data_IF_307123505087
#
_entry.id   IF_307123505087
#
_cell.length_a   1.000
_cell.length_b   1.000
_cell.length_c   1.000
_cell.angle_alpha   90.00
_cell.angle_beta   90.00
_cell.angle_gamma   90.00
#
_symmetry.space_group_name_H-M   'P 1'
#
loop_
_entity.id
_entity.type
_entity.pdbx_description
1 polymer ?
#
# COMPACT_ATOMS: atom_id res chain seq x y z
N UNK A 1 -1.82 13.09 22.62
CA UNK A 1 -3.13 12.37 22.15
C UNK A 1 -3.16 12.80 20.55
N UNK A 2 -2.89 11.45 19.63
CA UNK A 2 -3.42 11.35 18.35
C UNK A 2 -3.87 12.64 17.12
N UNK A 3 -3.67 13.32 16.47
CA UNK A 3 -4.92 14.15 15.84
C UNK A 3 -5.92 13.66 15.49
N UNK A 4 -7.56 13.84 15.82
CA UNK A 4 -8.39 12.78 15.30
C UNK A 4 -8.52 12.83 13.84
N UNK A 5 -9.42 12.19 13.31
CA UNK A 5 -10.07 11.76 11.89
C UNK A 5 -8.84 11.18 11.20
N UNK A 6 -7.76 10.66 11.42
CA UNK A 6 -6.81 9.67 10.98
C UNK A 6 -8.22 8.01 10.62
N UNK A 7 -7.99 7.85 9.60
CA UNK A 7 -8.38 6.53 9.26
C UNK A 7 -7.09 5.31 9.17
N UNK A 8 -7.99 4.31 9.70
CA UNK A 8 -6.63 2.98 9.24
C UNK A 8 -7.72 2.05 8.40
N UNK A 9 -7.07 1.12 7.37
CA UNK A 9 -7.70 -0.20 6.66
C UNK A 9 -6.83 -1.35 7.05
N UNK A 10 -7.90 -2.23 7.63
CA UNK A 10 -7.44 -3.35 8.06
C UNK A 10 -8.62 -4.58 7.67
N UNK A 11 -8.02 -6.14 7.05
CA UNK A 11 -8.52 -7.12 6.96
C UNK A 11 -8.78 -7.88 7.79
N UNK A 12 -10.34 -7.97 8.20
CA UNK A 12 -11.14 -8.99 9.37
C UNK A 12 -11.02 -10.27 8.20
N UNK A 13 -10.50 -10.96 8.62
CA UNK A 13 -10.64 -13.22 8.71
C UNK A 13 -11.43 -13.38 9.01
N UNK A 14 -12.27 -13.87 8.93
CA UNK A 14 -13.34 -14.91 9.57
C UNK A 14 -13.09 -16.09 10.47
N UNK A 15 -13.19 -16.21 11.63
CA UNK A 15 -12.65 -17.07 12.38
C UNK A 15 -11.25 -16.90 13.34
N UNK A 16 -10.36 -15.85 12.54
CA UNK A 16 -9.32 -15.29 12.82
C UNK A 16 -9.01 -13.75 13.59
N UNK A 17 -10.63 -13.13 13.08
CA UNK A 17 -10.12 -11.70 13.31
C UNK A 17 -8.97 -10.37 12.62
N UNK A 18 -9.16 -9.51 13.02
CA UNK A 18 -7.76 -9.08 12.36
C UNK A 18 -6.33 -9.29 11.75
N UNK A 19 -5.95 -9.48 10.53
CA UNK A 19 -5.02 -9.79 10.15
C UNK A 19 -4.28 -8.99 10.51
N UNK A 20 -3.37 -9.06 11.44
CA UNK A 20 -2.05 -8.12 11.21
C UNK A 20 -1.27 -8.32 10.45
N UNK A 21 -0.44 -9.44 9.89
CA UNK A 21 0.52 -9.57 8.82
C UNK A 21 -0.01 -8.98 7.85
N UNK A 22 -1.26 -9.31 7.49
CA UNK A 22 -1.92 -8.67 5.97
C UNK A 22 -1.88 -6.64 6.40
N UNK A 23 -2.12 -6.58 7.53
CA UNK A 23 -1.65 -4.82 7.63
C UNK A 23 -0.39 -4.19 7.87
N UNK A 24 0.31 -5.30 8.13
CA UNK A 24 1.66 -5.28 8.06
C UNK A 24 2.37 -5.19 6.71
N UNK A 25 2.20 -6.06 5.60
CA UNK A 25 2.81 -5.70 5.02
C UNK A 25 2.38 -4.20 3.55
N UNK A 26 1.06 -4.26 4.20
CA UNK A 26 0.49 -2.85 3.46
C UNK A 26 1.07 -1.77 3.83
N UNK A 27 1.62 -1.97 4.68
CA UNK A 27 2.23 -0.13 5.74
C UNK A 27 3.30 -0.63 5.35
N UNK A 28 4.01 -1.71 5.53
CA UNK A 28 5.53 -2.33 4.92
C UNK A 28 5.92 -1.46 3.34
N UNK A 29 4.89 -1.81 2.38
CA UNK A 29 4.86 -1.15 1.28
C UNK A 29 4.86 -0.18 0.87
N UNK A 30 3.68 0.90 1.56
CA UNK A 30 3.49 1.98 1.71
C UNK A 30 5.10 2.79 2.60
N UNK A 31 5.52 2.38 3.07
CA UNK A 31 7.22 3.43 4.08
C UNK A 31 8.14 2.36 2.84
N UNK A 32 7.90 1.78 2.17
CA UNK A 32 9.03 1.40 1.23
C UNK A 32 9.98 0.40 1.72
N UNK A 33 9.63 -0.29 2.65
CA UNK A 33 10.21 -1.11 3.70
C UNK A 33 10.19 -2.53 3.04
N UNK A 34 9.23 -2.84 2.35
CA UNK A 34 8.75 -4.00 1.23
C UNK A 34 8.82 -3.51 0.55
N UNK A 35 9.44 -4.36 -0.84
CA UNK A 35 9.81 -3.94 -2.54
C UNK A 35 8.54 -5.23 -2.86
N UNK A 36 7.61 -3.94 -4.11
CA UNK A 36 6.91 -5.43 -4.68
C UNK A 36 7.22 -5.02 -6.17
N UNK A 37 7.63 -6.40 -6.31
CA UNK A 37 7.91 -6.70 -7.97
C UNK A 37 6.97 -7.17 -8.66
N UNK A 38 5.94 -6.18 -9.31
CA UNK A 38 4.68 -6.69 -9.96
C UNK A 38 4.05 -7.51 -8.98
N UNK A 39 3.69 -9.26 -8.90
CA UNK A 39 2.98 -9.93 -8.29
C UNK A 39 3.79 -10.36 -7.22
N UNK A 40 5.33 -10.06 -6.64
CA UNK A 40 6.01 -10.54 -5.63
C UNK A 40 6.42 -9.48 -4.76
N UNK A 41 6.54 -10.43 -3.61
CA UNK A 41 7.24 -9.06 -2.22
C UNK A 41 8.19 -9.28 -2.39
N UNK A 42 9.13 -8.54 -1.52
CA UNK A 42 10.57 -9.31 -1.26
C UNK A 42 11.01 -7.78 0.21
N UNK A 43 11.69 -8.69 0.90
CA UNK A 43 11.43 -7.87 1.90
C UNK A 43 13.39 -7.74 2.23
N UNK A 44 14.20 -6.38 1.85
CA UNK A 44 14.95 -6.30 2.14
C UNK A 44 15.84 -7.51 1.25
N UNK A 45 16.50 -8.56 1.17
CA UNK A 45 17.04 -10.03 0.39
C UNK A 45 16.12 -11.17 0.17
N UNK A 46 15.00 -11.44 1.06
CA UNK A 46 14.20 -12.38 1.45
C UNK A 46 13.03 -12.26 1.14
N UNK A 47 12.60 -13.03 0.14
CA UNK A 47 11.27 -13.16 -1.09
C UNK A 47 10.19 -14.07 0.08
N UNK A 48 9.22 -12.65 0.35
CA UNK A 48 8.52 -13.26 1.00
C UNK A 48 6.98 -13.88 0.50
N UNK A 49 6.96 -14.12 -0.51
CA UNK A 49 6.24 -14.35 -2.04
C UNK A 49 5.53 -14.11 -2.23
N UNK A 50 4.75 -14.91 -3.66
CA UNK A 50 3.53 -14.55 -4.90
C UNK A 50 2.58 -13.64 -4.34
N UNK A 51 1.87 -12.31 -4.04
CA UNK A 51 1.00 -12.19 -3.79
C UNK A 51 0.61 -11.70 -2.18
N UNK A 52 -0.56 -11.06 -1.79
CA UNK A 52 -0.40 -10.82 -0.70
C UNK A 52 -0.88 -11.68 0.59
N UNK A 53 -1.73 -12.87 -0.24
CA UNK A 53 -1.76 -14.10 0.80
C UNK A 53 -0.46 -14.73 1.01
N UNK A 54 0.32 -14.75 0.52
CA UNK A 54 1.49 -15.94 0.82
C UNK A 54 1.91 -15.25 1.31
N UNK A 55 2.86 -13.58 1.10
CA UNK A 55 3.43 -12.86 2.19
C UNK A 55 2.61 -12.99 3.46
N UNK A 56 1.61 -13.06 3.61
CA UNK A 56 0.98 -12.81 4.83
C UNK A 56 0.66 -14.36 5.58
N UNK A 57 0.83 -15.65 4.90
CA UNK A 57 1.47 -16.50 5.41
C UNK A 57 2.69 -16.88 5.96
N UNK A 58 3.39 -16.50 5.01
CA UNK A 58 5.32 -16.42 5.27
C UNK A 58 5.55 -15.48 6.70
N UNK A 59 4.90 -14.05 7.10
CA UNK A 59 4.67 -13.78 8.02
C UNK A 59 4.07 -14.06 9.56
N UNK A 60 3.25 -14.99 9.12
CA UNK A 60 2.48 -15.80 10.31
C UNK A 60 3.23 -16.73 10.61
N UNK A 61 3.81 -17.81 9.90
CA UNK A 61 4.88 -18.67 9.92
C UNK A 61 6.26 -18.77 10.14
N UNK A 62 7.01 -17.05 10.14
CA UNK A 62 7.71 -16.38 10.67
C UNK A 62 7.71 -15.38 11.43
N UNK A 63 7.23 -14.89 12.85
CA UNK A 63 7.10 -13.96 13.78
C UNK A 63 8.38 -12.92 14.09
N UNK A 64 9.38 -13.77 13.66
CA UNK A 64 10.75 -12.94 13.98
C UNK A 64 10.72 -11.89 12.89
N UNK A 65 10.51 -12.46 11.96
CA UNK A 65 10.26 -11.93 10.61
C UNK A 65 9.15 -10.13 10.86
N UNK A 66 8.22 -10.18 10.95
CA UNK A 66 7.10 -9.98 11.17
C UNK A 66 7.41 -8.53 12.63
N UNK A 67 8.08 -9.20 13.61
CA UNK A 67 8.22 -8.63 14.21
C UNK A 67 9.13 -6.78 14.08
N UNK A 68 10.35 -7.79 13.30
CA UNK A 68 11.73 -6.56 12.83
C UNK A 68 11.22 -5.55 11.50
N UNK A 69 9.78 -6.13 10.78
CA UNK A 69 9.15 -4.82 9.83
C UNK A 69 8.75 -3.75 10.82
N UNK A 70 7.72 -4.61 11.50
CA UNK A 70 6.51 -3.84 12.45
C UNK A 70 7.48 -2.55 13.50
N UNK A 71 9.16 -3.46 14.01
CA UNK A 71 10.11 -2.71 14.46
C UNK A 71 10.47 -1.05 13.59
N UNK A 72 10.62 -1.67 12.53
CA UNK A 72 11.23 -0.61 11.36
C UNK A 72 10.31 0.28 10.94
N UNK A 73 9.07 -0.45 10.78
CA UNK A 73 7.72 0.78 10.33
C UNK A 73 7.74 1.83 11.77
N UNK A 74 7.25 1.11 12.58
CA UNK A 74 7.42 2.67 14.27
C UNK A 74 8.73 3.23 14.11
N UNK A 75 9.88 2.71 13.85
CA UNK A 75 11.31 3.92 14.04
C UNK A 75 10.82 5.08 12.87
N UNK A 76 10.41 4.56 11.54
CA UNK A 76 9.78 5.60 10.53
C UNK A 76 8.92 6.49 10.66
N UNK A 77 8.00 5.94 11.40
CA UNK A 77 6.33 6.41 11.76
C UNK A 77 7.20 7.44 13.03
N UNK A 78 8.02 7.28 13.79
CA UNK A 78 8.26 7.68 15.13
C UNK A 78 7.62 7.46 16.11
N UNK A 79 7.10 5.99 16.00
CA UNK A 79 6.33 5.74 16.95
C UNK A 79 7.47 4.84 18.07
N UNK A 80 7.84 5.33 18.83
CA UNK A 80 8.73 4.55 20.10
C UNK A 80 9.26 5.86 20.42
N UNK A 81 9.81 5.75 21.37
CA UNK A 81 9.98 6.87 22.54
C UNK A 81 10.90 7.75 21.61
N UNK A 82 10.29 8.52 20.64
CA UNK A 82 11.24 10.21 20.71
C UNK A 82 10.62 11.08 21.28
N UNK A 83 10.83 11.11 22.77
CA UNK A 83 10.64 12.72 23.12
C UNK A 83 11.10 13.95 22.35
N UNK A 84 10.09 14.53 21.83
CA UNK A 84 10.06 15.48 20.98
C UNK A 84 9.31 15.87 19.49
N UNK A 85 8.66 16.32 19.61
CA UNK A 85 7.62 17.46 18.52
C UNK A 85 7.21 17.12 17.37
N UNK A 86 6.19 18.07 16.69
CA UNK A 86 4.83 17.46 16.22
C UNK A 86 4.22 17.20 15.41
N UNK A 87 3.13 16.62 14.97
CA UNK A 87 2.25 17.01 14.00
C UNK A 87 2.25 17.93 12.88
N UNK A 88 2.95 17.61 12.09
CA UNK A 88 2.69 18.28 10.50
C UNK A 88 1.98 18.01 9.65
N UNK A 89 0.84 18.59 9.65
CA UNK A 89 -0.44 18.12 8.59
C UNK A 89 -0.45 19.73 7.62
N UNK A 90 -0.07 19.08 6.63
CA UNK A 90 0.06 20.55 5.30
C UNK A 90 -1.75 19.95 5.07
N UNK A 91 -2.70 21.19 5.89
CA UNK A 91 -3.32 21.49 5.17
C UNK A 91 -3.69 22.59 3.87
N UNK A 92 -3.98 22.19 2.45
CA UNK A 92 -4.78 22.94 1.49
C UNK A 92 -5.30 21.83 -0.03
N UNK A 93 -6.16 22.43 0.26
CA UNK A 93 -7.28 23.10 0.86
C UNK A 93 -8.70 22.41 -0.66
N UNK A 94 -9.61 22.63 0.33
CA UNK A 94 -10.85 22.60 -0.84
C UNK A 94 -11.99 24.50 -0.34
N UNK A 95 -12.50 25.08 -1.11
CA UNK A 95 -13.44 24.19 -2.02
C UNK A 95 -13.41 24.18 -3.76
N UNK A 96 -13.98 24.32 -4.82
CA UNK A 96 -15.30 24.52 -5.15
C UNK A 96 -15.65 24.00 -6.23
N UNK A 97 -16.97 23.71 -6.18
CA UNK A 97 -17.92 23.63 -7.96
C UNK A 97 -17.30 22.86 -9.17
N UNK A 98 -17.52 21.87 -10.09
CA UNK A 98 -18.20 22.04 -10.49
C UNK A 98 -19.30 21.14 -11.29
N UNK A 99 -20.95 20.79 -11.06
CA UNK A 99 -21.55 20.04 -11.85
C UNK A 99 -21.24 19.78 -13.32
N UNK A 100 -21.82 18.43 -13.63
CA UNK A 100 -22.43 18.16 -15.07
C UNK A 100 -21.99 16.08 -15.29
N UNK A 101 -22.70 15.31 -14.89
CA UNK A 101 -23.96 15.24 -16.05
C UNK A 101 -23.23 14.22 -17.23
N UNK A 102 -22.79 13.19 -16.82
CA UNK A 102 -23.87 12.02 -17.92
C UNK A 102 -23.52 12.29 -19.39
N UNK A 103 -23.44 10.74 -20.13
CA UNK A 103 -24.30 10.67 -21.28
C UNK A 103 -22.98 10.84 -22.59
N UNK A 104 -22.30 9.88 -23.03
CA UNK A 104 -21.57 9.10 -24.44
C UNK A 104 -23.07 9.45 -24.93
N UNK A 105 -22.56 9.32 -26.25
CA UNK A 105 -21.44 8.21 -27.49
C UNK A 105 -21.14 9.24 -28.92
N UNK A 106 -20.03 8.24 -29.18
CA UNK A 106 -20.25 8.14 -31.12
C UNK A 106 -18.63 7.82 -31.35
N UNK A 107 -18.19 6.66 -31.71
CA UNK A 107 -17.46 6.38 -33.09
C UNK A 107 -17.76 6.95 -34.19
N UNK A 108 -16.78 7.34 -35.53
CA UNK A 108 -15.98 5.97 -36.15
C UNK A 108 -14.83 6.74 -36.93
N UNK A 109 -13.48 5.90 -37.06
CA UNK A 109 -12.99 6.10 -38.06
C UNK A 109 -11.68 6.68 -38.57
N UNK A 110 -11.01 4.86 -38.47
CA UNK A 110 -9.97 5.00 -39.82
C UNK A 110 -8.71 5.49 -39.50
N UNK A 111 -7.54 5.49 -39.25
CA UNK A 111 -6.67 5.11 -39.94
C UNK A 111 -6.00 3.93 -40.22
N UNK A 112 -5.41 2.90 -40.82
CA UNK A 112 -4.25 2.08 -40.93
C UNK A 112 -3.19 2.56 -41.25
N UNK A 113 -1.93 2.16 -41.00
CA UNK A 113 -0.98 1.84 -41.76
C UNK A 113 0.90 1.64 -41.36
N UNK A 114 1.10 0.27 -41.14
CA UNK A 114 2.08 -0.02 -40.70
C UNK A 114 3.26 -0.09 -41.94
N UNK A 115 4.53 -0.37 -41.91
CA UNK A 115 5.20 -0.79 -42.31
C UNK A 115 6.49 -2.14 -41.14
N UNK A 116 6.09 -3.34 -41.59
CA UNK A 116 6.67 -4.22 -41.40
C UNK A 116 7.31 -4.96 -42.57
N UNK A 117 8.70 -5.30 -42.62
CA UNK A 117 9.61 -6.82 -42.28
C UNK A 117 10.59 -6.38 -43.23
N UNK A 118 11.64 -6.77 -41.98
CA UNK A 118 12.34 -7.85 -42.17
C UNK A 118 13.38 -7.95 -43.42
N UNK A 119 14.59 -7.65 -43.35
CA UNK A 119 15.49 -9.02 -44.32
C UNK A 119 16.93 -8.26 -43.36
#
# INVERSE_FOLDING_TARGET
>A
MAPPFKQAEFDILYGEGISREGSLIDVGVDQGIVKKSGAWFTYETDQLGQGKENARTFLKDNPDLANEIEKRIKEVMGIGAKLDAPADIPTSALPEIASTSEATPKAPAKSAAKPIDVE
#
